data_IF_950552029111
#
_entry.id   IF_950552029111
#
_cell.length_a   1.000
_cell.length_b   1.000
_cell.length_c   1.000
_cell.angle_alpha   90.00
_cell.angle_beta   90.00
_cell.angle_gamma   90.00
#
_symmetry.space_group_name_H-M   'P 1'
#
loop_
_entity.id
_entity.type
_entity.pdbx_description
1 polymer ?
#
# COMPACT_ATOMS: atom_id res chain seq x y z
N UNK A 1 20.87 56.26 50.63
CA UNK A 1 21.01 56.14 49.07
C UNK A 1 21.18 54.85 48.51
N UNK A 2 20.16 54.13 47.64
CA UNK A 2 20.15 52.94 47.24
C UNK A 2 19.90 53.12 46.02
N UNK A 3 21.10 52.88 44.76
CA UNK A 3 20.84 52.63 43.04
C UNK A 3 19.88 51.33 42.76
N UNK A 4 18.99 51.57 42.11
CA UNK A 4 18.56 50.72 41.43
C UNK A 4 18.83 50.97 39.94
N UNK A 5 19.98 49.81 39.42
CA UNK A 5 20.62 49.02 38.25
C UNK A 5 19.74 48.40 37.78
N UNK A 6 18.49 48.86 36.45
CA UNK A 6 17.98 48.41 35.97
C UNK A 6 18.33 47.34 34.38
N UNK A 7 18.60 45.63 34.49
CA UNK A 7 19.56 45.04 33.28
C UNK A 7 18.62 45.26 32.14
N UNK A 8 19.27 46.07 30.98
CA UNK A 8 18.52 45.96 29.53
C UNK A 8 17.69 44.72 29.11
N UNK A 9 16.71 44.10 28.83
CA UNK A 9 15.94 43.21 28.28
C UNK A 9 16.86 42.63 26.98
N UNK A 10 16.91 41.42 26.84
CA UNK A 10 17.38 40.41 25.83
C UNK A 10 15.96 40.48 25.09
N UNK A 11 16.12 41.12 23.80
CA UNK A 11 15.31 40.79 22.88
C UNK A 11 15.78 40.01 21.61
N UNK A 12 15.36 39.02 22.12
CA UNK A 12 15.06 37.96 20.92
C UNK A 12 14.70 38.47 19.47
N UNK A 13 15.40 38.39 18.58
CA UNK A 13 15.38 38.82 17.67
C UNK A 13 15.02 37.54 16.73
N UNK A 14 13.33 38.18 16.21
CA UNK A 14 13.31 36.63 15.50
C UNK A 14 14.47 36.57 13.89
N UNK A 15 14.51 35.84 13.45
CA UNK A 15 15.44 35.38 12.20
C UNK A 15 14.66 35.75 11.21
N UNK A 16 14.02 36.74 10.55
CA UNK A 16 13.00 36.85 9.40
C UNK A 16 14.30 36.44 8.47
N UNK A 17 13.45 35.39 8.02
CA UNK A 17 14.45 34.74 6.43
C UNK A 17 14.04 35.59 5.16
N UNK A 18 14.67 36.47 5.25
CA UNK A 18 14.28 37.11 3.92
C UNK A 18 14.29 36.57 2.67
N UNK A 19 13.23 36.47 2.40
CA UNK A 19 13.08 35.69 1.02
C UNK A 19 14.17 36.40 -0.60
N UNK A 20 14.28 37.32 -0.40
CA UNK A 20 15.40 37.61 -1.32
C UNK A 20 16.91 37.33 -1.38
N UNK A 21 17.12 36.69 -0.23
CA UNK A 21 18.46 36.30 -0.26
C UNK A 21 18.69 34.73 -0.52
N UNK A 22 17.49 34.56 -0.97
CA UNK A 22 17.30 32.74 -1.76
C UNK A 22 17.83 33.04 -3.48
N UNK A 23 16.45 34.28 -3.75
CA UNK A 23 16.95 34.39 -5.05
C UNK A 23 18.35 34.93 -5.67
N UNK A 24 18.94 35.92 -4.76
CA UNK A 24 20.57 36.49 -4.98
C UNK A 24 21.68 35.01 -4.71
N UNK A 25 21.32 33.85 -3.86
CA UNK A 25 21.86 32.71 -4.14
C UNK A 25 22.06 32.41 -5.03
N UNK A 26 20.75 31.64 -5.77
CA UNK A 26 20.49 31.10 -6.72
C UNK A 26 21.03 31.93 -8.01
N UNK A 27 21.00 32.71 -8.34
CA UNK A 27 21.22 34.13 -9.31
C UNK A 27 22.87 34.34 -9.24
N UNK A 28 23.59 33.69 -8.28
CA UNK A 28 25.06 34.04 -7.95
C UNK A 28 25.60 32.72 -8.51
N UNK A 29 24.55 31.87 -8.01
CA UNK A 29 24.97 30.29 -8.59
C UNK A 29 25.19 30.12 -9.73
N UNK A 30 23.98 30.51 -10.35
CA UNK A 30 23.57 30.64 -12.29
C UNK A 30 24.35 31.17 -12.83
N UNK A 31 24.96 32.64 -12.12
CA UNK A 31 26.12 33.44 -12.92
C UNK A 31 27.51 32.42 -12.83
N UNK A 32 27.85 32.08 -11.56
CA UNK A 32 29.09 31.41 -11.51
C UNK A 32 29.62 30.55 -12.15
N UNK A 33 28.52 29.83 -12.33
CA UNK A 33 28.09 28.47 -13.71
C UNK A 33 28.70 29.15 -15.00
N UNK A 34 27.70 29.90 -15.38
CA UNK A 34 28.00 30.65 -16.78
C UNK A 34 29.38 31.16 -16.78
N UNK A 35 30.08 31.67 -16.11
CA UNK A 35 31.71 32.07 -16.10
C UNK A 35 32.64 30.82 -15.69
N UNK A 36 32.13 30.25 -15.57
CA UNK A 36 33.16 28.53 -14.94
C UNK A 36 32.46 28.13 -16.42
N UNK A 37 31.46 28.28 -17.22
CA UNK A 37 31.28 27.66 -18.32
C UNK A 37 31.80 28.03 -19.82
N UNK A 38 32.18 29.23 -19.77
CA UNK A 38 32.90 30.07 -20.68
C UNK A 38 34.18 29.91 -21.00
N UNK A 39 34.88 29.43 -19.27
CA UNK A 39 36.59 29.25 -19.70
C UNK A 39 36.67 27.62 -20.16
N UNK A 40 35.61 26.79 -19.86
CA UNK A 40 35.86 25.45 -20.06
C UNK A 40 34.29 25.03 -21.33
N UNK A 41 34.55 25.62 -22.59
CA UNK A 41 33.60 25.34 -23.54
C UNK A 41 32.80 24.16 -23.73
N UNK A 42 33.91 22.80 -24.28
CA UNK A 42 34.00 21.90 -24.52
C UNK A 42 32.91 20.92 -23.39
N UNK A 43 33.62 21.04 -22.02
CA UNK A 43 33.40 20.85 -21.17
C UNK A 43 31.74 20.96 -20.55
N UNK A 44 31.61 21.82 -21.15
CA UNK A 44 30.49 22.75 -21.08
C UNK A 44 29.09 21.87 -21.97
N UNK A 45 29.60 22.20 -23.18
CA UNK A 45 29.38 21.09 -24.37
C UNK A 45 28.84 19.70 -23.78
N UNK A 46 29.44 18.93 -23.37
CA UNK A 46 29.71 17.21 -23.04
C UNK A 46 28.50 17.47 -22.12
N UNK A 47 28.60 18.51 -20.85
CA UNK A 47 27.45 18.48 -19.93
C UNK A 47 25.91 18.95 -20.58
N UNK A 48 26.24 19.70 -21.38
CA UNK A 48 24.58 19.93 -21.51
C UNK A 48 24.27 18.89 -22.92
N UNK A 49 25.20 18.51 -23.71
CA UNK A 49 24.42 16.78 -24.28
C UNK A 49 24.27 15.73 -23.26
N UNK A 50 24.77 15.70 -22.40
CA UNK A 50 24.16 14.99 -21.19
C UNK A 50 23.13 14.79 -20.80
N UNK A 51 23.04 16.39 -20.44
CA UNK A 51 21.54 16.61 -19.67
C UNK A 51 20.16 16.21 -21.23
N UNK A 52 20.70 16.85 -22.13
CA UNK A 52 19.49 16.60 -23.03
C UNK A 52 19.76 15.09 -23.46
N UNK A 53 21.12 14.14 -23.60
CA UNK A 53 20.33 12.77 -23.72
C UNK A 53 19.30 12.25 -22.29
N UNK A 54 20.28 12.49 -21.28
CA UNK A 54 18.95 11.92 -19.62
C UNK A 54 17.91 12.52 -19.80
N UNK A 55 16.94 13.70 -20.64
CA UNK A 55 15.96 14.06 -20.58
C UNK A 55 15.39 13.55 -21.66
N UNK A 56 15.83 13.10 -22.70
CA UNK A 56 15.20 12.15 -24.10
C UNK A 56 15.24 11.07 -23.56
N UNK A 57 16.08 10.75 -22.77
CA UNK A 57 15.57 9.49 -22.41
C UNK A 57 14.46 9.30 -20.95
N UNK A 58 14.29 10.07 -20.18
CA UNK A 58 13.39 10.18 -19.69
C UNK A 58 12.01 10.36 -20.22
N UNK A 59 12.12 11.05 -20.92
CA UNK A 59 11.01 11.57 -22.00
C UNK A 59 10.49 9.85 -22.12
N UNK A 60 11.35 9.15 -23.61
CA UNK A 60 11.27 8.00 -23.93
C UNK A 60 10.44 6.80 -22.91
N UNK A 61 11.59 6.84 -21.72
CA UNK A 61 10.62 5.83 -21.03
C UNK A 61 9.72 6.39 -20.55
N UNK A 62 8.74 7.36 -20.02
CA UNK A 62 7.88 7.77 -19.33
C UNK A 62 6.28 7.31 -20.85
N UNK A 63 6.80 7.74 -21.93
CA UNK A 63 5.82 7.87 -23.03
C UNK A 63 5.69 5.56 -23.17
N UNK A 64 7.50 5.04 -23.27
CA UNK A 64 6.74 3.61 -23.41
C UNK A 64 6.02 3.29 -21.63
N UNK A 65 6.36 3.47 -20.63
CA UNK A 65 5.71 3.35 -19.65
C UNK A 65 3.85 3.79 -19.68
N UNK A 66 3.63 4.67 -20.09
CA UNK A 66 2.28 5.06 -20.58
C UNK A 66 1.59 4.38 -21.80
N UNK A 67 2.46 4.01 -22.76
CA UNK A 67 1.94 2.72 -23.40
C UNK A 67 1.77 1.36 -23.37
N UNK A 68 2.61 1.18 -22.26
CA UNK A 68 2.70 -0.34 -21.71
C UNK A 68 1.13 -0.11 -20.59
N UNK A 69 0.95 0.90 -19.65
CA UNK A 69 0.02 0.87 -19.05
C UNK A 69 -1.27 0.79 -20.14
N UNK A 70 -1.53 1.68 -20.74
CA UNK A 70 -2.53 1.61 -21.56
C UNK A 70 -2.76 0.42 -22.95
N UNK A 71 -1.53 -0.11 -22.91
CA UNK A 71 -2.20 -1.59 -23.79
C UNK A 71 -2.48 -2.74 -22.60
N UNK A 72 -1.87 -2.54 -21.37
CA UNK A 72 -2.23 -3.78 -20.12
C UNK A 72 -3.59 -3.52 -20.20
N UNK A 73 -4.31 -1.71 -19.88
CA UNK A 73 -5.62 -1.41 -19.78
C UNK A 73 -6.40 -1.89 -20.60
N UNK A 74 -6.00 -2.45 -21.81
CA UNK A 74 -7.21 -2.90 -22.72
C UNK A 74 -7.09 -4.01 -23.01
N UNK A 75 -5.86 -4.98 -22.93
CA UNK A 75 -5.96 -6.39 -22.30
C UNK A 75 -6.54 -6.61 -21.78
N UNK A 76 -6.88 -6.08 -20.01
CA UNK A 76 -7.38 -6.50 -19.33
C UNK A 76 -9.05 -6.33 -19.32
N UNK A 77 -9.58 -5.44 -20.09
CA UNK A 77 -10.64 -5.19 -20.49
C UNK A 77 -11.50 -6.66 -21.20
N UNK A 78 -10.81 -7.24 -22.35
CA UNK A 78 -10.61 -8.24 -22.92
C UNK A 78 -10.60 -9.40 -22.14
N UNK A 79 -10.13 -9.69 -20.95
CA UNK A 79 -9.95 -10.64 -20.37
C UNK A 79 -11.46 -10.76 -19.51
N UNK A 80 -12.06 -9.47 -18.91
CA UNK A 80 -13.11 -9.50 -17.91
C UNK A 80 -14.46 -9.81 -19.00
N UNK A 81 -14.15 -9.45 -20.36
CA UNK A 81 -15.20 -9.84 -21.05
C UNK A 81 -15.39 -11.84 -21.25
N UNK A 82 -14.07 -12.18 -21.32
CA UNK A 82 -13.95 -13.45 -21.24
C UNK A 82 -14.53 -14.37 -19.97
N UNK A 83 -14.54 -13.49 -18.90
CA UNK A 83 -14.88 -14.29 -17.63
C UNK A 83 -15.89 -14.20 -17.79
N UNK A 84 -16.85 -13.17 -18.33
CA UNK A 84 -18.13 -12.70 -18.49
C UNK A 84 -18.96 -13.88 -19.35
N UNK A 85 -18.57 -14.29 -20.06
CA UNK A 85 -18.90 -15.14 -21.18
C UNK A 85 -18.96 -16.50 -20.10
N UNK A 86 -18.11 -17.11 -19.18
CA UNK A 86 -18.44 -18.07 -18.18
C UNK A 86 -16.66 -19.02 -19.08
N UNK A 87 -15.58 -18.64 -19.65
CA UNK A 87 -14.65 -19.39 -20.50
C UNK A 87 -13.86 -18.85 -19.05
N UNK A 88 -14.10 -19.19 -17.94
CA UNK A 88 -13.27 -19.36 -16.80
C UNK A 88 -11.63 -19.75 -17.03
N UNK A 89 -11.60 -20.79 -17.43
CA UNK A 89 -9.95 -21.57 -17.83
C UNK A 89 -9.21 -20.77 -18.20
N UNK A 90 -10.17 -20.22 -19.59
CA UNK A 90 -9.38 -19.73 -20.31
C UNK A 90 -9.05 -18.34 -19.77
N UNK A 91 -9.78 -17.39 -19.15
CA UNK A 91 -9.35 -16.38 -18.28
C UNK A 91 -8.33 -16.61 -17.34
N UNK A 92 -8.58 -17.47 -16.92
CA UNK A 92 -6.89 -17.78 -15.76
C UNK A 92 -5.70 -18.19 -16.73
N UNK A 93 -5.43 -18.91 -17.66
CA UNK A 93 -4.73 -18.83 -18.39
C UNK A 93 -4.51 -17.26 -19.28
N UNK A 94 -5.07 -16.73 -19.20
CA UNK A 94 -4.93 -14.99 -19.92
C UNK A 94 -4.45 -14.33 -18.79
N UNK A 95 -4.95 -14.60 -17.69
CA UNK A 95 -4.60 -13.70 -16.37
C UNK A 95 -3.13 -13.77 -16.31
N UNK A 96 -2.58 -15.30 -15.90
CA UNK A 96 -1.32 -15.71 -15.98
C UNK A 96 -0.02 -14.78 -16.55
N UNK A 97 -0.54 -15.06 -18.36
CA UNK A 97 -0.01 -14.32 -18.91
C UNK A 97 0.15 -13.21 -18.78
N UNK A 98 -0.90 -12.77 -18.47
CA UNK A 98 -1.22 -11.10 -18.19
C UNK A 98 -0.29 -10.66 -17.23
N UNK A 99 -0.12 -11.27 -15.77
CA UNK A 99 0.56 -10.54 -14.83
C UNK A 99 2.13 -11.06 -15.39
N UNK A 100 2.83 -12.05 -16.01
CA UNK A 100 4.14 -12.34 -16.34
C UNK A 100 4.35 -10.85 -16.90
N UNK A 101 3.48 -10.56 -18.39
CA UNK A 101 3.82 -9.53 -19.13
C UNK A 101 4.05 -8.01 -19.26
N UNK A 102 2.92 -8.11 -18.44
CA UNK A 102 2.88 -6.82 -17.47
C UNK A 102 2.88 -6.28 -16.68
N UNK A 103 4.38 -7.31 -15.83
CA UNK A 103 4.38 -7.17 -14.59
C UNK A 103 4.93 -5.18 -14.02
N UNK A 104 4.50 -4.81 -13.08
CA UNK A 104 4.74 -4.17 -12.56
C UNK A 104 3.87 -2.73 -12.91
N UNK A 105 2.60 -2.95 -13.76
CA UNK A 105 1.97 -2.34 -13.95
C UNK A 105 0.68 -2.28 -12.94
N UNK A 106 -0.44 -1.24 -12.41
CA UNK A 106 -1.63 -1.39 -11.42
C UNK A 106 -2.44 -2.52 -12.42
N UNK A 107 -2.47 -2.58 -13.91
CA UNK A 107 -3.37 -3.68 -14.08
C UNK A 107 -2.83 -5.35 -14.00
N UNK A 108 -1.67 -5.26 -13.64
CA UNK A 108 -1.03 -6.48 -13.80
C UNK A 108 -1.28 -6.41 -11.94
N UNK A 109 -1.81 -5.72 -10.96
CA UNK A 109 -1.33 -5.78 -9.56
C UNK A 109 -3.34 -6.39 -9.72
N UNK A 110 -3.96 -6.16 -10.19
CA UNK A 110 -5.46 -6.08 -10.42
C UNK A 110 -5.61 -7.37 -10.82
N UNK A 111 -5.28 -7.90 -11.94
CA UNK A 111 -4.93 -9.33 -12.66
C UNK A 111 -4.67 -10.45 -12.02
N UNK A 112 -3.71 -9.57 -10.65
CA UNK A 112 -3.56 -10.94 -10.02
C UNK A 112 -4.40 -11.21 -8.87
N UNK A 113 -4.87 -10.00 -8.19
CA UNK A 113 -6.26 -10.49 -7.09
C UNK A 113 -7.32 -11.10 -8.16
N UNK A 114 -7.49 -10.77 -9.20
CA UNK A 114 -8.47 -11.26 -9.94
C UNK A 114 -8.30 -12.98 -10.40
N UNK A 115 -7.01 -13.27 -10.44
CA UNK A 115 -6.39 -14.59 -10.42
C UNK A 115 -6.23 -15.57 -9.29
N UNK A 116 -5.96 -14.67 -8.18
CA UNK A 116 -6.50 -15.02 -7.09
C UNK A 116 -7.71 -15.63 -6.68
N UNK A 117 -8.81 -15.12 -6.75
CA UNK A 117 -10.50 -14.96 -6.70
C UNK A 117 -10.65 -15.92 -7.48
N UNK A 118 -10.55 -16.24 -8.97
CA UNK A 118 -10.85 -17.47 -9.69
C UNK A 118 -10.52 -18.82 -9.25
N UNK A 119 -9.20 -18.75 -8.61
CA UNK A 119 -8.59 -20.02 -7.71
C UNK A 119 -9.19 -20.30 -6.86
N UNK A 120 -9.49 -19.25 -5.80
CA UNK A 120 -10.13 -19.49 -4.63
C UNK A 120 -11.95 -20.14 -4.79
N UNK A 121 -12.38 -19.59 -5.83
CA UNK A 121 -13.95 -20.14 -6.41
C UNK A 121 -13.72 -21.47 -6.82
N UNK A 122 -12.47 -21.91 -7.28
CA UNK A 122 -12.43 -22.81 -7.66
C UNK A 122 -11.73 -23.78 -6.25
N UNK A 123 -11.78 -23.46 -5.53
CA UNK A 123 -11.26 -24.12 -4.19
C UNK A 123 -9.55 -24.94 -4.75
N UNK A 124 -9.29 -23.99 -5.69
CA UNK A 124 -7.52 -24.14 -5.58
C UNK A 124 -6.80 -23.43 -4.99
N UNK A 125 -6.97 -23.50 -3.36
CA UNK A 125 -6.18 -22.39 -2.57
C UNK A 125 -4.70 -22.52 -2.04
N UNK A 126 -4.23 -23.70 -2.99
CA UNK A 126 -2.74 -23.74 -3.24
C UNK A 126 -1.91 -23.10 -4.33
N UNK A 127 -2.33 -22.94 -5.00
CA UNK A 127 -2.28 -22.09 -6.40
C UNK A 127 -2.76 -20.84 -6.05
N UNK A 128 -3.93 -20.15 -5.26
CA UNK A 128 -4.40 -18.96 -5.28
C UNK A 128 -3.05 -18.19 -3.96
N UNK A 129 -2.70 -18.79 -3.01
CA UNK A 129 -1.69 -19.29 -2.41
C UNK A 129 -0.34 -18.36 -3.15
N UNK A 130 0.28 -19.45 -4.15
CA UNK A 130 1.05 -19.12 -5.05
C UNK A 130 0.97 -17.59 -5.96
N UNK A 131 0.14 -17.44 -6.37
CA UNK A 131 -0.35 -16.44 -7.11
C UNK A 131 -0.18 -15.09 -6.68
N UNK A 132 -0.55 -15.12 -5.17
CA UNK A 132 -0.56 -13.95 -4.49
C UNK A 132 0.55 -13.38 -3.47
N UNK A 133 1.02 -14.80 -3.46
CA UNK A 133 2.47 -14.43 -2.42
C UNK A 133 3.53 -14.40 -3.50
N UNK A 134 4.00 -14.62 -4.80
CA UNK A 134 4.74 -14.41 -5.73
C UNK A 134 5.17 -13.13 -6.48
N UNK A 135 3.30 -12.20 -6.15
CA UNK A 135 3.41 -10.75 -6.69
C UNK A 135 3.84 -10.25 -5.42
N UNK A 136 3.53 -10.56 -4.30
CA UNK A 136 4.58 -9.53 -2.95
C UNK A 136 3.40 -8.34 -2.98
N UNK A 137 2.26 -8.05 -3.66
CA UNK A 137 1.83 -6.47 -3.48
C UNK A 137 1.78 -5.98 -1.95
N UNK A 138 2.19 -4.65 -2.16
CA UNK A 138 2.31 -3.58 -1.14
C UNK A 138 1.17 -3.77 -0.30
N UNK A 139 0.88 -3.62 1.07
CA UNK A 139 -0.01 -3.07 1.65
C UNK A 139 -0.33 -1.56 1.68
N UNK A 140 0.14 -0.78 1.30
CA UNK A 140 0.33 0.69 1.16
C UNK A 140 -0.87 0.80 -0.24
N UNK A 141 -1.51 -0.12 -0.90
CA UNK A 141 -2.24 0.74 -2.06
C UNK A 141 -3.68 -0.56 -1.71
N UNK A 142 -4.70 -0.28 -1.85
CA UNK A 142 -6.12 -0.45 -1.90
C UNK A 142 -5.79 -2.20 -2.33
N UNK A 143 -5.47 -2.09 -3.42
CA UNK A 143 -5.51 -3.59 -4.48
C UNK A 143 -4.11 -4.31 -3.75
N UNK A 144 -3.12 -3.89 -3.00
CA UNK A 144 -2.44 -4.99 -1.91
C UNK A 144 -3.05 -4.97 -0.87
N UNK A 145 -3.97 -4.56 -0.30
CA UNK A 145 -4.79 -4.93 0.82
C UNK A 145 -5.62 -5.66 0.45
N UNK A 146 -6.45 -5.86 -0.94
CA UNK A 146 -7.26 -6.88 -1.08
C UNK A 146 -6.58 -8.10 -1.60
N UNK A 147 -5.56 -8.10 -2.09
CA UNK A 147 -4.70 -9.14 -2.38
C UNK A 147 -4.16 -9.91 -0.82
N UNK A 148 -3.85 -9.00 0.11
CA UNK A 148 -3.35 -9.85 1.21
C UNK A 148 -4.53 -10.25 2.10
N UNK A 149 -6.15 -9.80 2.17
CA UNK A 149 -7.09 -10.15 2.74
C UNK A 149 -7.30 -11.37 2.05
N UNK A 150 -7.10 -11.48 0.11
CA UNK A 150 -7.42 -12.40 -0.24
C UNK A 150 -7.02 -14.63 0.50
N UNK A 151 -5.81 -13.60 0.32
CA UNK A 151 -4.24 -14.42 1.10
C UNK A 151 -4.56 -14.78 2.21
N UNK A 152 -4.86 -14.45 2.82
CA UNK A 152 -5.26 -14.89 4.58
C UNK A 152 -6.21 -15.65 4.74
N UNK A 153 -7.64 -15.16 3.44
CA UNK A 153 -8.33 -16.55 3.26
C UNK A 153 -8.56 -17.44 2.79
N UNK A 154 -7.03 -17.34 1.80
CA UNK A 154 -6.65 -18.71 1.78
C UNK A 154 -5.86 -19.94 2.30
N UNK A 155 -5.16 -18.86 2.87
CA UNK A 155 -4.57 -19.72 4.51
C UNK A 155 -5.40 -20.46 5.28
N UNK A 156 -6.25 -19.48 5.44
CA UNK A 156 -7.53 -20.38 6.65
C UNK A 156 -8.28 -21.20 5.98
N UNK A 157 -8.40 -21.52 4.20
CA UNK A 157 -9.17 -22.63 3.69
C UNK A 157 -8.16 -23.79 3.86
N UNK A 158 -6.75 -23.65 3.53
CA UNK A 158 -5.35 -24.52 4.08
C UNK A 158 -5.27 -25.11 5.28
N UNK A 159 -5.67 -24.54 6.24
CA UNK A 159 -5.53 -24.77 7.61
C UNK A 159 -4.14 -24.10 8.38
N UNK A 160 -3.48 -23.25 7.36
CA UNK A 160 -2.27 -22.34 7.93
C UNK A 160 -2.79 -21.34 8.55
N UNK A 161 -3.02 -21.53 9.70
CA UNK A 161 -3.65 -21.28 10.70
C UNK A 161 -2.93 -19.59 11.51
N UNK A 162 -1.65 -19.97 11.41
CA UNK A 162 -0.24 -19.01 11.76
C UNK A 162 -0.55 -17.25 11.07
N UNK A 163 -0.53 -18.14 9.81
CA UNK A 163 0.06 -17.30 8.51
C UNK A 163 -1.37 -16.78 8.29
N UNK A 164 -2.66 -16.76 8.41
CA UNK A 164 -3.56 -16.33 8.36
C UNK A 164 -4.08 -15.35 9.28
N UNK A 165 -3.86 -15.49 10.42
CA UNK A 165 -4.21 -14.62 11.43
C UNK A 165 -3.12 -13.47 11.46
N UNK A 166 -1.26 -13.90 10.98
CA UNK A 166 -0.57 -12.80 11.29
C UNK A 166 -1.08 -11.84 10.04
N UNK A 167 -1.79 -12.94 8.48
CA UNK A 167 -2.21 -11.93 7.57
C UNK A 167 -2.94 -10.62 7.34
N UNK A 168 -4.21 -11.37 8.85
CA UNK A 168 -5.37 -10.55 9.19
C UNK A 168 -5.34 -10.15 9.67
N UNK A 169 -4.51 -9.91 10.93
CA UNK A 169 -3.58 -8.75 11.62
C UNK A 169 -3.23 -7.75 11.08
N UNK A 170 -2.05 -8.06 10.12
CA UNK A 170 -1.21 -7.06 8.81
C UNK A 170 -2.59 -6.07 8.22
N UNK A 171 -3.57 -6.63 7.69
CA UNK A 171 -4.78 -6.25 7.12
C UNK A 171 -4.95 -4.74 7.66
N UNK A 172 -5.62 -5.30 8.89
CA UNK A 172 -6.44 -4.74 9.89
C UNK A 172 -5.42 -3.07 10.12
N UNK A 173 -4.06 -3.48 10.37
CA UNK A 173 -3.05 -2.67 11.08
C UNK A 173 -2.93 -0.98 9.21
N UNK A 174 -3.17 -2.07 8.24
CA UNK A 174 -2.87 -1.38 7.11
C UNK A 174 -3.59 -0.61 6.69
N UNK A 175 -5.13 -1.01 6.74
CA UNK A 175 -6.65 -0.82 6.12
C UNK A 175 -6.50 0.89 6.85
N UNK A 176 -7.24 1.54 6.26
CA UNK A 176 -8.03 2.98 6.51
C UNK A 176 -9.41 3.08 6.55
N UNK A 177 -9.91 1.42 6.21
CA UNK A 177 -10.97 1.47 5.79
C UNK A 177 -11.83 0.65 7.34
N UNK A 178 -12.79 1.25 8.33
CA UNK A 178 -13.66 0.66 9.51
C UNK A 178 -13.69 -0.52 9.37
N UNK A 179 -14.26 -0.96 8.12
CA UNK A 179 -15.11 -1.81 7.67
C UNK A 179 -14.05 -3.59 7.52
N UNK A 180 -12.89 -3.04 6.61
CA UNK A 180 -12.13 -3.88 6.59
C UNK A 180 -11.06 -4.25 7.48
N UNK A 181 -11.04 -3.44 8.71
CA UNK A 181 -9.96 -3.40 10.11
C UNK A 181 -10.93 -4.55 10.74
N UNK A 182 -12.14 -4.15 11.57
CA UNK A 182 -13.36 -5.04 11.66
C UNK A 182 -13.54 -6.36 11.06
N UNK A 183 -13.59 -6.47 9.67
CA UNK A 183 -13.91 -7.98 9.31
C UNK A 183 -12.47 -9.05 9.35
N UNK A 184 -10.98 -8.00 9.28
CA UNK A 184 -10.41 -8.84 9.50
C UNK A 184 -10.00 -9.29 11.12
N UNK A 185 -9.85 -8.24 12.09
CA UNK A 185 -9.64 -8.36 13.69
C UNK A 185 -10.97 -9.56 13.75
N UNK A 186 -12.09 -9.80 13.04
CA UNK A 186 -13.08 -10.87 13.43
C UNK A 186 -12.42 -12.46 12.60
N UNK A 187 -11.95 -12.04 11.92
CA UNK A 187 -10.86 -12.96 10.93
C UNK A 187 -10.18 -13.61 12.10
N UNK A 188 -9.64 -13.04 12.59
CA UNK A 188 -8.00 -12.95 13.49
C UNK A 188 -8.53 -14.26 14.57
N UNK A 189 -9.63 -13.28 15.26
CA UNK A 189 -10.34 -13.95 16.48
C UNK A 189 -10.68 -15.02 16.41
N UNK A 190 -11.55 -15.25 15.13
CA UNK A 190 -12.30 -16.48 14.91
C UNK A 190 -11.03 -17.90 15.02
N UNK A 191 -10.03 -17.72 13.65
CA UNK A 191 -8.96 -18.36 14.19
C UNK A 191 -8.40 -18.37 15.97
N UNK A 192 -7.89 -17.52 16.03
CA UNK A 192 -7.86 -17.79 17.95
C UNK A 192 -8.88 -18.71 18.38
N UNK A 193 -10.08 -18.75 18.63
CA UNK A 193 -10.75 -19.60 19.06
C UNK A 193 -10.83 -20.92 18.33
N UNK A 194 -10.40 -21.27 17.40
CA UNK A 194 -9.66 -22.13 16.51
C UNK A 194 -8.91 -23.07 17.03
N UNK A 195 -7.87 -22.52 17.90
CA UNK A 195 -6.57 -22.55 18.16
C UNK A 195 -6.78 -22.88 19.65
N UNK A 196 -7.92 -22.72 20.75
CA UNK A 196 -8.27 -22.70 21.75
C UNK A 196 -7.34 -21.38 22.44
N UNK A 197 -6.99 -20.31 21.63
CA UNK A 197 -6.46 -18.97 22.42
C UNK A 197 -7.54 -18.17 22.33
N UNK A 198 -8.41 -18.46 23.96
CA UNK A 198 -9.64 -17.45 24.39
C UNK A 198 -9.30 -16.10 24.59
N UNK A 199 -8.47 -16.10 25.23
CA UNK A 199 -7.58 -14.99 25.96
C UNK A 199 -7.13 -13.85 24.94
N UNK A 200 -6.26 -14.45 23.60
CA UNK A 200 -6.35 -13.44 22.77
C UNK A 200 -7.67 -12.99 21.47
N UNK A 201 -8.51 -14.17 21.41
CA UNK A 201 -9.87 -13.80 20.62
C UNK A 201 -10.53 -12.57 21.62
N UNK A 202 -10.46 -12.47 22.61
CA UNK A 202 -11.07 -11.35 23.60
C UNK A 202 -10.48 -10.04 23.51
N UNK A 203 -9.25 -10.28 23.32
CA UNK A 203 -8.33 -9.11 23.05
C UNK A 203 -8.54 -8.54 21.86
N UNK A 204 -8.99 -9.13 20.65
CA UNK A 204 -9.23 -8.83 18.88
C UNK A 204 -10.67 -8.17 19.36
N UNK A 205 -12.06 -8.99 20.15
CA UNK A 205 -12.86 -8.12 20.33
C UNK A 205 -12.97 -7.20 20.82
N UNK A 206 -12.12 -7.01 21.71
CA UNK A 206 -12.08 -5.42 22.33
C UNK A 206 -11.47 -4.53 21.68
N UNK A 207 -10.47 -4.66 20.90
CA UNK A 207 -10.16 -3.79 20.25
C UNK A 207 -11.28 -3.39 19.17
N UNK A 208 -12.05 -4.09 18.63
CA UNK A 208 -13.35 -3.41 17.83
C UNK A 208 -13.87 -3.16 18.22
N UNK A 209 -14.19 -3.40 19.49
CA UNK A 209 -15.47 -2.36 20.40
C UNK A 209 -14.51 -0.70 21.19
N UNK A 210 -13.25 -1.08 21.04
CA UNK A 210 -12.75 0.33 21.04
C UNK A 210 -12.72 1.05 20.08
N UNK A 211 -12.74 0.53 18.80
CA UNK A 211 -12.95 1.43 17.24
C UNK A 211 -14.39 1.96 17.05
N UNK A 212 -15.71 1.43 18.02
CA UNK A 212 -16.61 1.86 17.41
C UNK A 212 -17.21 3.04 17.99
N UNK A 213 -17.75 3.84 17.96
CA UNK A 213 -18.74 4.62 18.58
C UNK A 213 -19.50 3.98 19.59
N UNK A 214 -20.15 5.01 20.84
CA UNK A 214 -20.55 4.08 22.07
C UNK A 214 -21.89 3.84 21.45
N UNK A 215 -22.74 4.80 20.99
CA UNK A 215 -23.76 4.18 19.98
C UNK A 215 -24.32 3.30 18.84
N UNK A 216 -22.93 3.00 18.56
CA UNK A 216 -23.17 1.88 17.36
C UNK A 216 -23.99 0.52 17.57
N UNK A 217 -25.04 0.18 16.91
CA UNK A 217 -25.45 -0.66 17.23
C UNK A 217 -24.91 -2.47 17.25
N UNK A 218 -23.75 -2.42 16.41
CA UNK A 218 -22.67 -3.84 16.26
C UNK A 218 -22.03 -3.97 17.97
N UNK A 219 -22.11 -2.86 18.78
CA UNK A 219 -21.19 -3.30 20.14
C UNK A 219 -22.11 -4.41 21.07
N UNK A 220 -22.95 -4.01 20.77
CA UNK A 220 -24.17 -5.79 21.26
C UNK A 220 -23.47 -6.78 20.50
N UNK A 221 -23.36 -7.23 19.71
CA UNK A 221 -23.47 -8.12 18.33
C UNK A 221 -21.55 -8.64 19.47
N UNK A 222 -20.38 -7.74 19.51
CA UNK A 222 -19.33 -8.23 19.99
C UNK A 222 -19.26 -8.10 21.09
N UNK A 223 -19.92 -7.61 22.21
CA UNK A 223 -20.13 -7.84 23.67
C UNK A 223 -20.36 -9.54 23.87
N UNK A 224 -21.44 -9.66 22.47
CA UNK A 224 -22.11 -11.08 22.84
C UNK A 224 -21.38 -12.34 22.84
N UNK A 225 -20.40 -11.72 21.50
CA UNK A 225 -19.07 -12.79 21.28
C UNK A 225 -18.21 -12.88 22.24
N UNK A 226 -17.36 -12.28 22.82
CA UNK A 226 -17.00 -11.88 23.80
C UNK A 226 -17.16 -12.76 25.08
N UNK A 227 -18.72 -12.80 25.66
CA UNK A 227 -19.46 -13.25 26.59
C UNK A 227 -19.83 -15.15 26.29
N UNK A 228 -19.73 -15.33 25.18
CA UNK A 228 -19.53 -16.88 23.99
C UNK A 228 -18.46 -16.96 24.49
N UNK A 229 -17.71 -16.61 24.57
CA UNK A 229 -15.68 -16.96 24.31
C UNK A 229 -15.34 -17.12 25.48
N UNK A 230 -15.80 -16.28 26.41
CA UNK A 230 -14.69 -16.06 27.93
C UNK A 230 -16.17 -17.61 28.69
N UNK A 231 -17.06 -17.47 28.71
CA UNK A 231 -17.64 -19.37 28.30
C UNK A 231 -17.39 -20.39 28.14
N UNK A 232 -16.31 -20.41 27.31
CA UNK A 232 -16.17 -21.57 26.67
C UNK A 232 -14.65 -21.81 27.66
N UNK A 233 -14.31 -20.99 28.35
CA UNK A 233 -12.65 -21.34 29.09
C UNK A 233 -13.22 -21.91 30.48
N UNK A 234 -14.61 -21.88 30.68
CA UNK A 234 -14.99 -23.34 31.89
C UNK A 234 -15.12 -24.34 31.68
#
# INVERSE_FOLDING_TARGET
MSKNTRRPGETVSERQVDPLATEDRFLTWVVGMSDWMKGNRDFGLIVAFLVMLGGAALVYYMDFKRDQINQAASRLESIHQSITISALEDAKAQLSTFVERFSGTPQAEEATVLLGRLHMEDEDFLVAISVLESAGLSMGTATGIQANSLLARAYEAQGRWSDAEEQHISVASASDLDFEVRESLEAAARIRITQRDFSGAIELYQEILEALADDDPRRGIYTSKMAEVAGSVE
#
